data_IF_877897878530
#
_entry.id   IF_877897878530
#
_cell.length_a   1.000
_cell.length_b   1.000
_cell.length_c   1.000
_cell.angle_alpha   90.00
_cell.angle_beta   90.00
_cell.angle_gamma   90.00
#
_symmetry.space_group_name_H-M   'P 1'
#
loop_
_entity.id
_entity.type
_entity.pdbx_description
1 polymer ?
#
# COMPACT_ATOMS: atom_id res chain seq x y z
N UNK A 1 -7.42 21.07 -6.50
CA UNK A 1 -6.22 20.74 -6.90
C UNK A 1 -6.48 19.12 -5.62
N UNK A 2 -5.33 18.42 -6.16
CA UNK A 2 -5.01 16.97 -5.95
C UNK A 2 -3.74 17.10 -4.78
N UNK A 3 -3.69 16.17 -3.51
CA UNK A 3 -2.87 16.27 -2.90
C UNK A 3 -2.54 14.52 -3.26
N UNK A 4 -1.43 14.13 -3.06
CA UNK A 4 -1.06 12.43 -3.44
C UNK A 4 -0.05 12.31 -1.99
N UNK A 5 -0.67 10.83 -2.05
CA UNK A 5 0.42 10.28 -0.82
C UNK A 5 0.99 8.80 -1.35
N UNK A 6 2.41 8.58 -1.61
CA UNK A 6 2.57 7.71 -1.47
C UNK A 6 3.67 6.99 -0.36
N UNK A 7 3.01 5.57 0.16
CA UNK A 7 3.42 5.02 1.46
C UNK A 7 4.19 3.54 0.98
N UNK A 8 4.94 3.30 1.61
CA UNK A 8 5.46 1.34 1.35
C UNK A 8 5.14 0.69 2.79
N UNK A 9 4.70 -0.79 1.94
CA UNK A 9 4.59 -1.26 3.49
C UNK A 9 5.39 -2.30 3.12
N UNK A 10 6.07 -2.76 4.39
CA UNK A 10 7.32 -3.49 4.22
C UNK A 10 6.64 -5.35 5.09
N UNK A 11 6.72 -5.73 4.08
CA UNK A 11 6.20 -7.30 4.23
C UNK A 11 6.89 -8.41 5.36
N UNK A 12 6.70 -9.08 5.73
CA UNK A 12 7.92 -10.05 6.85
C UNK A 12 8.33 -10.49 5.82
N UNK A 13 9.88 -11.06 6.51
CA UNK A 13 10.95 -11.51 6.02
C UNK A 13 10.72 -12.93 5.45
N UNK A 14 10.47 -13.19 4.38
CA UNK A 14 10.31 -14.10 3.11
C UNK A 14 11.31 -15.41 3.01
N UNK A 15 11.47 -16.35 3.03
CA UNK A 15 12.32 -17.77 2.71
C UNK A 15 12.38 -18.58 1.67
N UNK A 16 11.01 -18.37 1.66
CA UNK A 16 10.67 -19.49 0.37
C UNK A 16 10.16 -19.22 -0.64
N UNK A 17 9.38 -17.81 -0.50
CA UNK A 17 8.23 -17.33 -1.71
C UNK A 17 8.53 -16.05 -1.96
N UNK A 18 8.30 -15.64 -3.37
CA UNK A 18 8.60 -14.30 -3.95
C UNK A 18 6.81 -13.83 -4.02
N UNK A 19 5.69 -14.49 -3.90
CA UNK A 19 4.29 -13.97 -3.36
C UNK A 19 4.03 -13.35 -2.50
N UNK A 20 3.01 -12.61 -2.46
CA UNK A 20 2.03 -12.53 -1.39
C UNK A 20 1.45 -13.50 -0.73
N UNK A 21 1.08 -13.63 0.42
CA UNK A 21 0.94 -14.79 1.30
C UNK A 21 -0.45 -14.04 2.14
N UNK A 22 -1.38 -14.61 2.72
CA UNK A 22 -2.56 -14.09 2.82
C UNK A 22 -2.72 -12.92 4.73
N UNK A 23 -1.59 -13.22 5.19
CA UNK A 23 -1.40 -12.14 5.70
C UNK A 23 -1.06 -10.44 5.43
N UNK A 24 -0.10 -10.38 3.71
CA UNK A 24 0.52 -9.74 3.40
C UNK A 24 -0.82 -8.74 2.54
N UNK A 25 -1.69 -9.40 2.30
CA UNK A 25 -2.92 -9.11 1.74
C UNK A 25 -3.82 -8.81 3.13
N UNK A 26 -4.07 -9.00 4.14
CA UNK A 26 -4.88 -8.54 4.82
C UNK A 26 -4.42 -7.17 5.64
N UNK A 27 -3.18 -7.26 5.60
CA UNK A 27 -2.26 -6.26 6.03
C UNK A 27 -2.82 -4.61 4.94
N UNK A 28 -2.38 -4.86 3.95
CA UNK A 28 -2.86 -4.01 2.41
C UNK A 28 -4.70 -3.92 2.72
N UNK A 29 -5.04 -4.52 2.84
CA UNK A 29 -6.86 -4.61 2.57
C UNK A 29 -6.88 -3.38 3.46
N UNK A 30 -6.67 -3.48 4.88
CA UNK A 30 -6.62 -3.16 6.32
C UNK A 30 -6.10 -1.58 6.15
N UNK A 31 -4.89 -1.75 5.01
CA UNK A 31 -4.42 -0.07 5.06
C UNK A 31 -5.37 0.68 4.09
N UNK A 32 -5.96 -0.36 2.95
CA UNK A 32 -6.92 0.77 1.75
C UNK A 32 -8.07 1.05 2.41
N UNK A 33 -8.37 0.44 3.46
CA UNK A 33 -9.70 1.00 4.28
C UNK A 33 -9.47 2.17 4.97
N UNK A 34 -8.39 2.15 5.58
CA UNK A 34 -7.75 3.22 6.60
C UNK A 34 -7.60 4.41 5.49
N UNK A 35 -7.62 4.79 4.44
CA UNK A 35 -6.80 5.33 3.70
C UNK A 35 -8.34 5.85 3.45
N UNK A 36 -9.24 5.09 2.88
CA UNK A 36 -10.79 5.25 2.17
C UNK A 36 -11.53 5.90 3.29
N UNK A 37 -11.73 5.36 5.01
CA UNK A 37 -12.00 6.18 5.73
C UNK A 37 -11.37 7.86 5.80
N UNK A 38 -10.37 8.16 5.80
CA UNK A 38 -9.89 9.35 6.05
C UNK A 38 -10.12 10.16 4.74
N UNK A 39 -10.57 9.60 3.71
CA UNK A 39 -10.87 10.31 2.85
C UNK A 39 -10.15 10.09 1.40
N UNK A 40 -9.20 9.29 1.02
CA UNK A 40 -8.19 9.12 0.20
C UNK A 40 -8.90 7.63 -0.86
N UNK A 41 -8.53 8.33 -1.64
CA UNK A 41 -8.57 7.25 -2.82
C UNK A 41 -7.70 6.58 -3.54
N UNK A 42 -7.55 5.34 -3.99
CA UNK A 42 -6.78 4.65 -4.29
C UNK A 42 -6.25 4.81 -5.55
N UNK A 43 -5.15 5.43 -5.98
CA UNK A 43 -4.84 5.35 -7.04
C UNK A 43 -4.28 4.42 -7.96
N UNK A 44 -3.42 3.75 -7.09
CA UNK A 44 -2.22 2.05 -7.69
C UNK A 44 -1.95 1.88 -6.44
N UNK A 45 -1.62 0.57 -6.36
CA UNK A 45 -0.37 -0.46 -5.67
C UNK A 45 0.72 -1.34 -6.57
N UNK A 46 1.61 -1.53 -6.22
CA UNK A 46 2.32 -2.33 -6.63
C UNK A 46 3.20 -3.15 -5.35
N UNK A 47 3.26 -4.59 -5.80
CA UNK A 47 3.77 -5.52 -4.89
C UNK A 47 5.23 -5.31 -5.61
N UNK A 48 6.48 -5.10 -4.61
CA UNK A 48 7.58 -5.39 -5.41
C UNK A 48 8.68 -6.24 -4.43
N UNK A 49 9.46 -7.17 -5.14
CA UNK A 49 10.41 -7.72 -4.24
C UNK A 49 11.53 -7.00 -4.25
N UNK A 50 11.92 -5.88 -3.14
CA UNK A 50 12.72 -4.80 -2.78
C UNK A 50 14.04 -6.06 -2.26
N UNK A 51 14.11 -6.83 -1.85
CA UNK A 51 15.20 -8.14 -1.25
C UNK A 51 15.26 -9.16 -1.90
N UNK A 52 16.26 -10.11 -1.52
CA UNK A 52 16.03 -11.57 -1.56
C UNK A 52 15.14 -12.29 -0.40
N UNK A 53 14.91 -10.99 0.93
CA UNK A 53 14.60 -11.11 2.23
C UNK A 53 13.28 -10.97 2.32
N UNK A 54 13.60 -9.41 1.66
CA UNK A 54 12.69 -8.54 2.21
C UNK A 54 11.19 -8.28 0.91
N UNK A 55 9.94 -8.10 0.91
CA UNK A 55 9.09 -7.67 0.14
C UNK A 55 8.31 -6.54 0.33
N UNK A 56 7.78 -5.88 0.43
CA UNK A 56 7.00 -4.58 -0.07
C UNK A 56 6.11 -4.55 -0.78
N UNK A 57 5.36 -3.30 -0.65
CA UNK A 57 4.19 -3.04 -1.05
C UNK A 57 4.34 -1.47 -1.51
N UNK A 58 4.43 -0.69 -2.71
CA UNK A 58 3.99 0.84 -3.01
C UNK A 58 2.51 0.86 -2.76
N UNK A 59 2.06 2.11 -1.96
CA UNK A 59 1.01 2.30 -2.00
C UNK A 59 0.23 3.68 -2.62
N UNK A 60 0.10 3.86 -4.24
CA UNK A 60 -0.16 5.37 -4.13
C UNK A 60 -1.82 5.70 -3.69
N UNK A 61 -2.22 6.92 -3.06
CA UNK A 61 -3.25 7.60 -2.37
C UNK A 61 -3.44 8.91 -3.43
N UNK A 62 -4.60 9.38 -3.43
CA UNK A 62 -4.97 10.53 -3.77
C UNK A 62 -5.93 10.72 -3.33
N UNK A 63 -5.92 12.86 -2.94
CA UNK A 63 -7.43 13.52 -1.72
C UNK A 63 -7.42 14.41 -2.29
N UNK A 64 -8.71 14.59 -3.28
CA UNK A 64 -9.43 16.36 -4.11
C UNK A 64 -8.99 17.35 -2.32
N UNK A 65 -8.17 18.29 -3.16
CA UNK A 65 -8.52 19.62 -1.73
C UNK A 65 -9.71 20.13 -2.35
N UNK A 66 -10.93 20.02 -1.68
CA UNK A 66 -11.35 21.53 -1.69
C UNK A 66 -11.16 22.67 -1.20
N UNK A 67 -10.71 23.25 -2.34
CA UNK A 67 -10.83 25.38 -1.77
C UNK A 67 -12.07 25.73 -1.45
N UNK A 68 -12.52 26.24 -0.22
CA UNK A 68 -13.63 26.67 0.15
C UNK A 68 -13.75 28.18 -0.57
#
# INVERSE_FOLDING_TARGET
MYEYRSEILITGMKWVSDKADENDLYELDELINQRAREGWELATYSYMATTLQIRGATLITFKRLINE
#
